data_IF_895375099498
#
_entry.id   IF_895375099498
#
_cell.length_a   1.000
_cell.length_b   1.000
_cell.length_c   1.000
_cell.angle_alpha   90.00
_cell.angle_beta   90.00
_cell.angle_gamma   90.00
#
_symmetry.space_group_name_H-M   'P 1'
#
loop_
_entity.id
_entity.type
_entity.pdbx_description
1 polymer ?
#
# COMPACT_ATOMS: atom_id res chain seq x y z
N UNK A 1 -2.97 -4.94 21.14
CA UNK A 1 -2.70 -3.34 20.75
C UNK A 1 -1.72 -3.53 19.22
N UNK A 2 -2.05 -2.60 17.99
CA UNK A 2 -1.78 -2.74 17.00
C UNK A 2 0.45 -2.75 17.10
N UNK A 3 1.19 -3.38 16.52
CA UNK A 3 2.21 -3.11 16.76
C UNK A 3 2.93 -2.32 15.55
N UNK A 4 3.96 -1.32 15.27
CA UNK A 4 4.68 -0.68 14.12
C UNK A 4 6.03 -1.48 14.25
N UNK A 5 6.30 -2.09 12.90
CA UNK A 5 7.62 -1.98 12.65
C UNK A 5 8.71 -0.77 12.28
N UNK A 6 9.42 0.06 12.86
CA UNK A 6 9.93 0.79 12.63
C UNK A 6 11.76 1.12 12.05
N UNK A 7 12.02 0.92 10.92
CA UNK A 7 13.28 1.08 10.50
C UNK A 7 13.77 2.55 10.02
N UNK A 8 14.71 2.72 10.47
CA UNK A 8 15.12 4.72 10.63
C UNK A 8 16.73 4.30 11.43
N UNK A 9 17.70 4.67 10.71
CA UNK A 9 19.06 5.34 11.46
C UNK A 9 19.22 6.23 12.12
N UNK A 10 17.93 7.31 11.45
CA UNK A 10 18.44 8.84 12.25
C UNK A 10 17.39 9.01 13.63
N UNK A 11 18.58 9.20 15.20
CA UNK A 11 18.21 9.16 15.79
C UNK A 11 16.79 10.12 16.64
N UNK A 12 17.57 11.56 15.47
CA UNK A 12 16.30 12.24 16.36
C UNK A 12 14.79 11.96 15.78
N UNK A 13 14.92 11.83 14.62
CA UNK A 13 13.84 10.82 13.48
C UNK A 13 12.79 9.81 14.78
N UNK A 14 13.76 9.26 14.51
CA UNK A 14 13.05 8.15 15.77
C UNK A 14 13.15 8.72 17.21
N UNK A 15 13.73 9.56 17.87
CA UNK A 15 12.94 9.96 18.88
C UNK A 15 11.63 10.44 18.86
N UNK A 16 11.31 11.69 18.18
CA UNK A 16 10.18 11.95 17.59
C UNK A 16 9.02 11.33 17.43
N UNK A 17 9.34 10.79 16.19
CA UNK A 17 8.03 9.88 15.77
C UNK A 17 7.84 8.76 17.06
N UNK A 18 8.87 8.17 17.33
CA UNK A 18 8.26 7.00 18.65
C UNK A 18 7.48 7.61 19.74
N UNK A 19 7.80 9.07 20.21
CA UNK A 19 7.10 9.77 21.25
C UNK A 19 5.43 9.72 20.24
N UNK A 20 5.28 9.85 19.62
CA UNK A 20 3.75 10.77 18.66
C UNK A 20 3.28 9.19 18.71
N UNK A 21 3.88 8.61 18.26
CA UNK A 21 3.61 6.54 17.57
C UNK A 21 2.74 6.08 18.94
N UNK A 22 3.45 5.99 20.09
CA UNK A 22 2.97 5.36 21.24
C UNK A 22 1.59 6.16 22.02
N UNK A 23 2.01 7.56 22.01
CA UNK A 23 0.71 8.19 22.11
C UNK A 23 -0.44 8.61 21.82
N UNK A 24 -0.19 7.57 20.77
CA UNK A 24 -1.55 7.31 20.12
C UNK A 24 -1.85 5.67 20.32
N UNK A 25 -1.30 5.08 21.25
CA UNK A 25 -1.62 3.68 21.75
C UNK A 25 -0.98 2.48 20.63
N UNK A 26 0.51 2.24 20.40
CA UNK A 26 0.48 1.96 19.21
C UNK A 26 1.82 1.24 19.93
N UNK A 27 2.23 0.06 19.62
CA UNK A 27 3.58 -0.42 20.40
C UNK A 27 4.62 -0.44 19.34
N UNK A 28 5.62 -0.20 19.06
CA UNK A 28 6.66 -0.10 18.54
C UNK A 28 7.82 -1.02 18.66
N UNK A 29 8.51 -1.67 17.57
CA UNK A 29 10.03 -2.06 17.59
C UNK A 29 10.42 -1.09 16.45
N UNK A 30 11.56 -0.76 16.68
CA UNK A 30 12.57 -0.23 16.11
C UNK A 30 13.97 -1.02 15.72
N UNK A 31 14.39 -0.99 14.53
CA UNK A 31 15.64 -1.22 14.21
C UNK A 31 16.14 -0.14 13.14
N UNK A 32 18.02 0.06 13.26
CA UNK A 32 18.56 0.95 12.64
C UNK A 32 19.11 0.70 11.55
N UNK A 33 19.16 -0.50 11.50
CA UNK A 33 19.73 -1.56 10.42
C UNK A 33 19.23 -2.15 9.56
N UNK A 34 19.35 -2.52 8.09
CA UNK A 34 18.82 -3.55 7.53
C UNK A 34 18.93 -4.88 8.26
N UNK A 35 20.25 -4.92 8.46
CA UNK A 35 20.51 -6.57 9.20
C UNK A 35 19.61 -6.82 10.83
N UNK A 36 19.57 -6.17 11.23
CA UNK A 36 18.93 -5.57 13.02
C UNK A 36 17.50 -6.27 12.45
N UNK A 37 16.75 -5.16 11.06
CA UNK A 37 15.27 -5.76 10.93
C UNK A 37 15.60 -6.89 10.22
N UNK A 38 16.30 -7.17 9.72
CA UNK A 38 15.59 -8.94 9.14
C UNK A 38 15.80 -10.09 10.24
N UNK A 39 16.79 -9.59 11.55
CA UNK A 39 16.70 -10.31 12.94
C UNK A 39 15.28 -10.19 13.34
N UNK A 40 15.08 -8.66 13.74
CA UNK A 40 13.56 -8.39 14.21
C UNK A 40 12.22 -8.88 13.53
N UNK A 41 12.50 -9.07 12.08
CA UNK A 41 11.21 -9.23 11.02
C UNK A 41 11.21 -11.02 11.65
N UNK A 42 11.93 -11.91 11.65
CA UNK A 42 11.95 -13.02 11.80
C UNK A 42 10.87 -13.79 12.93
N UNK A 43 11.22 -12.75 14.00
CA UNK A 43 10.70 -13.20 15.50
C UNK A 43 9.73 -12.46 15.38
N UNK A 44 9.20 -11.57 14.88
CA UNK A 44 7.81 -10.39 14.97
C UNK A 44 6.73 -10.34 14.50
N UNK A 45 5.58 -10.13 14.89
CA UNK A 45 4.02 -10.01 14.18
C UNK A 45 3.49 -8.40 14.17
N UNK A 46 3.83 -7.84 12.74
CA UNK A 46 3.76 -6.74 12.88
C UNK A 46 2.69 -5.96 12.42
N UNK A 47 1.28 -5.03 12.27
CA UNK A 47 0.85 -4.74 11.35
C UNK A 47 1.21 -3.58 10.67
N UNK A 48 1.97 -3.07 10.64
CA UNK A 48 2.58 -1.97 10.11
C UNK A 48 4.07 -2.09 10.08
N UNK A 49 4.56 -1.94 8.62
CA UNK A 49 5.91 -1.64 8.39
C UNK A 49 6.37 0.01 8.37
N UNK A 50 7.28 0.60 8.48
CA UNK A 50 7.62 1.91 8.36
C UNK A 50 9.10 1.82 7.47
N UNK A 51 9.31 2.01 6.38
CA UNK A 51 11.10 1.98 6.56
C UNK A 51 11.80 3.13 6.08
N UNK A 52 12.79 3.47 6.25
CA UNK A 52 13.33 4.59 5.17
C UNK A 52 14.09 3.97 4.41
N UNK A 53 14.20 4.63 3.19
CA UNK A 53 14.71 3.96 1.64
C UNK A 53 16.36 3.91 1.95
N UNK A 54 16.99 4.76 2.70
CA UNK A 54 18.06 5.01 3.21
C UNK A 54 18.49 4.70 4.05
N UNK A 55 19.24 3.36 3.98
CA UNK A 55 19.60 2.56 5.78
C UNK A 55 21.15 2.45 5.94
N UNK A 56 22.25 2.33 6.37
CA UNK A 56 23.54 2.38 6.64
C UNK A 56 24.36 1.15 6.34
N UNK A 57 23.41 0.38 5.95
CA UNK A 57 24.23 -1.18 5.32
C UNK A 57 23.59 -1.24 4.34
N UNK A 58 22.52 -0.71 3.68
CA UNK A 58 21.66 -1.39 2.86
C UNK A 58 20.97 -0.43 2.34
N UNK A 59 19.26 -1.00 1.50
CA UNK A 59 17.99 -0.48 1.09
C UNK A 59 16.81 -0.69 2.00
N UNK A 60 15.95 0.04 2.07
CA UNK A 60 14.56 -0.01 2.48
C UNK A 60 13.82 -0.79 1.25
N UNK A 61 14.09 -0.67 0.21
CA UNK A 61 13.34 -1.32 -0.75
C UNK A 61 14.40 -2.69 -0.78
N UNK A 62 15.07 -3.34 -0.66
CA UNK A 62 15.67 -4.24 -0.59
C UNK A 62 15.02 -5.39 0.35
N UNK A 63 14.65 -4.72 1.77
CA UNK A 63 14.28 -5.37 3.22
C UNK A 63 12.80 -5.73 2.65
N UNK A 64 11.85 -4.49 1.88
CA UNK A 64 10.52 -4.37 1.25
C UNK A 64 10.17 -5.90 0.60
N UNK A 65 11.19 -6.51 -0.53
CA UNK A 65 10.87 -7.49 -1.17
C UNK A 65 11.44 -8.81 -0.05
N UNK A 66 12.54 -8.73 0.47
CA UNK A 66 12.03 -10.02 1.47
C UNK A 66 10.69 -9.97 2.53
N UNK A 67 10.52 -9.10 2.86
CA UNK A 67 9.47 -8.72 3.70
C UNK A 67 8.12 -9.41 2.95
N UNK A 68 8.19 -8.70 1.49
CA UNK A 68 6.89 -9.44 0.61
C UNK A 68 6.82 -10.79 0.05
N UNK A 69 8.17 -11.41 0.14
CA UNK A 69 8.20 -12.78 -0.35
C UNK A 69 7.50 -13.64 1.04
N UNK A 70 7.15 -13.12 2.03
CA UNK A 70 6.72 -13.93 3.43
C UNK A 70 5.33 -12.76 3.99
N UNK A 71 5.06 -12.17 3.37
CA UNK A 71 4.06 -11.47 4.06
C UNK A 71 3.60 -10.06 3.17
N UNK A 72 2.26 -9.48 3.27
CA UNK A 72 1.51 -9.03 2.94
C UNK A 72 0.85 -7.62 3.90
N UNK A 73 1.47 -7.64 5.16
CA UNK A 73 1.46 -6.42 5.66
C UNK A 73 1.88 -5.15 5.40
N UNK A 74 1.33 -4.10 5.60
CA UNK A 74 1.11 -2.29 5.09
C UNK A 74 2.81 -2.08 5.19
N UNK A 75 3.23 -1.68 4.27
CA UNK A 75 4.56 -0.98 3.95
C UNK A 75 4.58 0.35 3.72
N UNK A 76 5.06 1.50 4.62
CA UNK A 76 4.84 2.93 4.06
C UNK A 76 6.64 3.33 4.23
N UNK A 77 6.71 3.91 3.22
CA UNK A 77 8.13 4.46 2.90
C UNK A 77 8.56 5.67 3.43
N UNK A 78 9.64 6.02 4.20
CA UNK A 78 10.15 7.55 4.44
C UNK A 78 11.35 7.52 3.67
N UNK A 79 11.54 8.70 3.24
CA UNK A 79 12.80 8.83 2.17
C UNK A 79 13.27 10.22 1.91
N UNK A 80 14.68 10.41 1.81
CA UNK A 80 14.92 12.14 1.45
C UNK A 80 14.89 12.46 0.01
N UNK A 81 14.72 10.96 -0.73
CA UNK A 81 14.72 11.50 -1.92
C UNK A 81 13.32 12.39 -2.62
N UNK A 82 13.70 12.89 -3.43
CA UNK A 82 12.55 14.24 -4.42
C UNK A 82 12.58 13.47 -5.80
N UNK A 83 12.89 12.02 -6.25
CA UNK A 83 13.28 11.67 -7.57
C UNK A 83 11.51 11.05 -7.64
N UNK A 84 11.31 11.16 -8.62
CA UNK A 84 9.98 10.59 -8.74
C UNK A 84 10.14 8.88 -9.13
N UNK A 85 11.53 8.63 -9.73
CA UNK A 85 11.59 7.48 -9.93
C UNK A 85 11.86 6.45 -8.53
N UNK A 86 12.44 6.92 -7.11
CA UNK A 86 12.19 6.43 -6.18
C UNK A 86 10.53 6.12 -5.48
N UNK A 87 9.98 6.97 -5.77
CA UNK A 87 9.02 6.68 -5.46
C UNK A 87 7.74 5.58 -6.16
N UNK A 88 8.19 5.45 -7.46
CA UNK A 88 7.68 4.44 -8.58
C UNK A 88 8.60 3.46 -7.88
N UNK A 89 9.30 3.08 -7.89
CA UNK A 89 10.30 1.84 -7.34
C UNK A 89 9.83 1.50 -6.46
N UNK A 90 9.84 2.02 -5.06
CA UNK A 90 9.12 1.88 -3.82
C UNK A 90 7.94 1.39 -4.19
N UNK A 91 7.18 1.48 -5.09
CA UNK A 91 5.21 1.37 -5.09
C UNK A 91 5.41 0.40 -5.66
N UNK A 92 6.55 0.02 -6.88
CA UNK A 92 6.52 -1.28 -7.57
C UNK A 92 7.36 -2.29 -7.10
N UNK A 93 7.56 -2.20 -6.02
CA UNK A 93 8.01 -3.09 -5.52
C UNK A 93 7.51 -3.57 -4.06
N UNK A 94 6.00 -2.70 -3.89
CA UNK A 94 5.21 -3.81 -3.25
C UNK A 94 4.85 -2.66 -1.84
N UNK A 95 5.33 -1.54 -1.95
CA UNK A 95 4.97 -0.43 -0.88
C UNK A 95 3.32 -0.10 -0.97
N UNK A 96 2.64 0.43 0.43
CA UNK A 96 1.26 0.66 0.01
C UNK A 96 1.33 2.13 0.30
N UNK A 97 2.19 3.22 0.52
CA UNK A 97 2.16 4.06 0.81
C UNK A 97 3.80 4.77 0.80
N UNK A 98 4.02 5.78 0.30
CA UNK A 98 4.95 6.61 0.42
C UNK A 98 5.34 8.15 1.10
N UNK A 99 5.98 9.06 1.98
CA UNK A 99 6.21 10.10 2.27
C UNK A 99 7.44 10.47 2.28
N UNK A 100 7.88 11.76 1.38
CA UNK A 100 9.33 12.44 1.81
C UNK A 100 9.69 12.94 2.97
N UNK A 101 10.85 13.28 2.94
CA UNK A 101 10.93 13.86 3.98
C UNK A 101 11.89 15.16 3.52
N UNK A 102 11.11 16.46 4.18
CA UNK A 102 10.59 16.64 5.57
C UNK A 102 9.25 16.69 5.34
N UNK A 103 8.39 16.02 6.59
CA UNK A 103 6.73 15.60 6.26
C UNK A 103 6.47 16.44 7.54
N UNK A 104 4.88 16.72 7.67
CA UNK A 104 4.07 17.46 8.68
C UNK A 104 3.74 15.86 9.65
N UNK A 105 4.13 15.61 11.17
CA UNK A 105 3.73 15.27 12.19
C UNK A 105 2.65 14.92 12.18
N UNK A 106 1.01 15.65 11.97
CA UNK A 106 -0.31 14.97 11.57
C UNK A 106 -0.35 14.49 10.19
N UNK A 107 0.11 14.75 9.45
CA UNK A 107 0.16 14.29 8.04
C UNK A 107 0.73 12.67 7.73
N UNK A 108 1.74 12.62 8.79
CA UNK A 108 2.42 11.18 9.15
C UNK A 108 1.39 9.84 9.79
N UNK A 109 0.95 10.76 11.15
CA UNK A 109 -0.02 9.80 11.75
C UNK A 109 -1.11 9.66 11.09
N UNK A 110 -1.82 10.50 9.92
CA UNK A 110 -3.20 10.50 9.32
C UNK A 110 -2.75 9.21 8.42
N UNK A 111 -1.17 9.27 8.28
CA UNK A 111 -1.01 7.97 6.68
C UNK A 111 -1.39 7.15 8.17
N UNK A 112 0.03 6.49 9.05
CA UNK A 112 -0.57 5.67 10.11
C UNK A 112 -1.83 4.93 9.92
N UNK A 113 -2.59 5.47 10.57
CA UNK A 113 -4.21 5.45 10.88
C UNK A 113 -4.68 4.79 9.89
N UNK A 114 -4.41 5.04 8.38
CA UNK A 114 -4.95 5.15 7.33
C UNK A 114 -4.81 3.68 6.91
N UNK A 115 -3.44 3.82 7.29
CA UNK A 115 -2.87 2.01 6.82
C UNK A 115 -3.23 1.14 7.66
N UNK A 116 -2.97 1.41 8.95
CA UNK A 116 -3.71 0.29 9.55
C UNK A 116 -4.92 -0.14 9.76
N UNK A 117 -6.13 1.02 10.03
CA UNK A 117 -7.52 0.78 9.56
C UNK A 117 -7.82 -0.11 7.91
N UNK A 118 -7.23 0.21 7.20
CA UNK A 118 -7.27 -0.41 5.98
C UNK A 118 -6.84 -1.91 6.20
N UNK A 119 -5.64 -2.09 6.94
CA UNK A 119 -5.65 -3.60 7.38
C UNK A 119 -6.47 -4.22 8.19
N UNK A 120 -7.49 -3.49 9.52
CA UNK A 120 -8.57 -3.78 10.22
C UNK A 120 -9.80 -3.78 8.81
N UNK A 121 -10.34 -2.91 8.13
CA UNK A 121 -11.52 -2.71 7.46
C UNK A 121 -11.39 -4.38 6.34
N UNK A 122 -10.09 -5.08 6.04
CA UNK A 122 -9.98 -6.22 5.79
C UNK A 122 -11.13 -6.90 6.64
N UNK A 123 -10.87 -6.97 7.80
CA UNK A 123 -11.76 -7.84 8.39
C UNK A 123 -13.26 -7.87 8.65
N UNK A 124 -14.08 -6.19 8.18
CA UNK A 124 -15.19 -5.95 8.96
C UNK A 124 -16.32 -5.97 7.92
N UNK A 125 -15.43 -5.87 6.80
CA UNK A 125 -16.82 -5.05 5.69
C UNK A 125 -18.05 -6.28 5.39
N UNK A 126 -19.09 -6.23 5.77
CA UNK A 126 -20.18 -7.40 5.44
C UNK A 126 -20.66 -7.77 4.45
N UNK A 127 -20.27 -8.83 3.96
CA UNK A 127 -21.50 -9.34 3.01
C UNK A 127 -22.34 -8.72 1.40
N UNK A 128 -20.78 -8.68 0.67
CA UNK A 128 -21.51 -9.46 -0.54
C UNK A 128 -20.83 -10.43 -0.38
N UNK A 129 -21.36 -11.48 -1.09
CA UNK A 129 -20.63 -13.37 -0.87
C UNK A 129 -19.11 -13.18 -1.87
N UNK A 130 -19.20 -12.56 -3.03
CA UNK A 130 -18.66 -13.06 -4.31
C UNK A 130 -18.79 -11.46 -5.08
N UNK A 131 -17.14 -11.15 -5.86
CA UNK A 131 -17.46 -10.15 -6.81
C UNK A 131 -16.74 -10.93 -8.22
N UNK A 132 -17.57 -11.19 -8.90
CA UNK A 132 -17.12 -12.13 -10.72
C UNK A 132 -17.25 -11.00 -11.95
N UNK A 133 -16.56 -11.08 -12.47
CA UNK A 133 -16.01 -10.13 -13.55
C UNK A 133 -14.91 -10.55 -14.62
N UNK A 134 -14.87 -10.74 -15.64
CA UNK A 134 -14.11 -10.54 -16.75
C UNK A 134 -13.08 -11.61 -16.15
N UNK A 135 -13.20 -12.94 -15.60
CA UNK A 135 -12.29 -14.17 -15.19
C UNK A 135 -11.66 -14.26 -13.51
N UNK A 136 -11.97 -12.66 -13.25
CA UNK A 136 -11.30 -12.10 -12.14
C UNK A 136 -12.90 -12.60 -11.03
N UNK A 137 -12.65 -13.38 -10.06
CA UNK A 137 -13.58 -13.77 -9.31
C UNK A 137 -12.47 -13.24 -7.64
N UNK A 138 -14.07 -12.04 -6.99
CA UNK A 138 -13.11 -11.92 -5.42
C UNK A 138 -13.93 -12.37 -4.61
N UNK A 139 -13.41 -13.51 -3.39
CA UNK A 139 -14.06 -13.99 -2.42
C UNK A 139 -13.97 -13.02 -1.04
N UNK A 140 -15.28 -12.00 -0.83
CA UNK A 140 -14.97 -10.77 -0.14
C UNK A 140 -14.70 -11.10 1.46
N UNK A 141 -15.00 -12.26 2.09
CA UNK A 141 -14.92 -12.65 3.14
C UNK A 141 -13.54 -13.25 3.45
N UNK A 142 -12.83 -14.50 2.84
CA UNK A 142 -11.87 -14.71 2.61
C UNK A 142 -10.77 -13.74 2.01
N UNK A 143 -11.04 -12.82 1.53
CA UNK A 143 -10.08 -11.87 0.91
C UNK A 143 -8.97 -12.54 -0.37
N UNK A 144 -9.77 -13.39 -1.09
CA UNK A 144 -8.97 -14.26 -2.20
C UNK A 144 -9.16 -13.54 -3.35
N UNK A 145 -8.20 -14.05 -3.84
CA UNK A 145 -8.63 -13.37 -5.48
C UNK A 145 -8.29 -14.55 -6.37
N UNK A 146 -8.93 -14.56 -7.38
CA UNK A 146 -8.72 -15.94 -8.58
C UNK A 146 -8.58 -15.12 -9.80
N UNK A 147 -7.91 -15.29 -10.74
CA UNK A 147 -7.82 -14.72 -12.18
C UNK A 147 -8.31 -16.15 -13.08
N UNK A 148 -9.02 -16.52 -13.34
CA UNK A 148 -9.70 -18.19 -14.26
C UNK A 148 -9.30 -19.38 -13.24
N UNK A 149 -9.69 -19.22 -11.99
CA UNK A 149 -9.56 -20.23 -11.03
C UNK A 149 -8.30 -20.36 -10.32
N UNK A 150 -6.84 -19.45 -10.94
CA UNK A 150 -5.91 -19.29 -10.41
C UNK A 150 -5.53 -18.17 -9.33
N UNK A 151 -5.13 -18.69 -8.28
CA UNK A 151 -4.98 -17.49 -7.53
C UNK A 151 -4.28 -16.76 -7.15
N UNK A 152 -4.63 -15.13 -7.07
CA UNK A 152 -3.88 -14.10 -7.73
C UNK A 152 -3.31 -12.98 -6.55
N UNK A 153 -2.25 -13.15 -6.34
CA UNK A 153 -1.69 -12.62 -4.76
C UNK A 153 -1.39 -10.95 -5.32
N UNK A 154 -2.53 -10.59 -4.33
CA UNK A 154 -2.14 -8.85 -4.56
C UNK A 154 -2.01 -8.04 -2.81
N UNK A 155 -1.21 -6.85 -3.08
CA UNK A 155 -1.38 -6.24 -1.74
C UNK A 155 -2.36 -5.94 -1.36
N UNK A 156 -2.46 -5.29 -0.35
CA UNK A 156 -4.11 -4.40 0.40
C UNK A 156 -4.62 -3.37 0.03
N UNK A 157 -3.79 -2.98 -0.70
CA UNK A 157 -3.81 -1.65 -2.00
C UNK A 157 -4.59 -2.20 -3.13
N UNK A 158 -3.98 -2.75 -4.09
CA UNK A 158 -4.24 -3.51 -5.00
C UNK A 158 -5.55 -4.17 -4.69
N UNK A 159 -5.69 -5.16 -3.88
CA UNK A 159 -7.00 -5.44 -3.43
C UNK A 159 -8.23 -4.79 -3.70
N UNK A 160 -8.21 -3.79 -2.39
CA UNK A 160 -8.85 -2.26 -2.17
C UNK A 160 -9.43 -2.03 -3.94
N UNK A 161 -8.32 -1.71 -4.46
CA UNK A 161 -8.43 -0.45 -6.04
C UNK A 161 -9.13 -1.73 -6.36
N UNK A 162 -9.09 -3.30 -6.94
CA UNK A 162 -9.62 -3.82 -7.79
C UNK A 162 -11.28 -4.34 -6.82
N UNK A 163 -11.35 -3.94 -6.19
CA UNK A 163 -13.31 -4.05 -5.02
C UNK A 163 -13.62 -2.36 -5.91
N UNK A 164 -12.93 -1.69 -5.72
CA UNK A 164 -13.80 -0.39 -6.05
C UNK A 164 -13.92 -0.72 -7.40
N UNK A 165 -13.32 -0.93 -8.54
CA UNK A 165 -13.69 -1.08 -9.60
C UNK A 165 -14.73 -2.13 -10.42
N UNK A 166 -14.57 -2.50 -9.32
CA UNK A 166 -15.79 -4.33 -9.45
C UNK A 166 -17.09 -4.10 -9.18
N UNK A 167 -17.09 -3.48 -7.87
CA UNK A 167 -18.59 -2.28 -7.47
C UNK A 167 -18.74 -1.45 -8.42
N UNK A 168 -18.01 -0.67 -9.18
CA UNK A 168 -18.27 0.10 -9.65
C UNK A 168 -18.11 -0.12 -11.48
N UNK A 169 -19.01 -1.31 -12.17
CA UNK A 169 -18.55 -1.75 -13.25
C UNK A 169 -19.13 -0.48 -14.50
N UNK A 170 -18.40 -0.20 -15.18
CA UNK A 170 -18.60 0.61 -16.78
C UNK A 170 -18.41 2.06 -15.98
N UNK A 171 -18.80 2.66 -14.82
CA UNK A 171 -18.89 3.82 -14.20
C UNK A 171 -17.38 4.15 -14.33
N UNK A 172 -16.75 5.41 -15.54
CA UNK A 172 -15.68 6.36 -15.22
C UNK A 172 -15.43 6.51 -13.72
N UNK A 173 -14.33 6.64 -13.16
CA UNK A 173 -14.02 6.87 -11.88
C UNK A 173 -12.81 7.68 -12.37
N UNK A 174 -13.03 9.10 -11.45
CA UNK A 174 -12.38 10.21 -11.38
C UNK A 174 -10.78 9.75 -10.62
N UNK A 175 -9.63 10.37 -10.74
CA UNK A 175 -8.16 10.12 -10.25
C UNK A 175 -8.77 10.47 -8.20
N UNK A 176 -9.18 11.79 -8.14
CA UNK A 176 -9.77 12.38 -6.61
C UNK A 176 -10.83 11.17 -6.06
N UNK A 177 -11.55 10.47 -6.63
CA UNK A 177 -12.88 9.81 -6.51
C UNK A 177 -12.35 8.10 -5.73
N UNK A 178 -10.99 7.61 -6.71
CA UNK A 178 -10.15 6.72 -6.44
C UNK A 178 -9.16 6.91 -5.33
N UNK A 179 -8.79 8.38 -5.42
CA UNK A 179 -7.87 8.60 -4.08
C UNK A 179 -8.52 8.56 -3.04
N UNK A 180 -9.45 9.16 -2.83
CA UNK A 180 -10.63 10.21 -1.67
C UNK A 180 -10.99 8.15 -0.96
N UNK A 181 -11.05 6.87 -1.87
CA UNK A 181 -11.73 5.79 -1.08
C UNK A 181 -10.80 5.06 -0.88
N UNK A 182 -9.50 5.22 -1.58
CA UNK A 182 -8.49 4.28 -1.02
C UNK A 182 -7.44 4.94 0.13
N UNK A 183 -7.40 6.24 0.41
CA UNK A 183 -6.62 6.70 1.08
C UNK A 183 -7.28 7.64 2.28
N UNK A 184 -8.72 7.91 2.01
CA UNK A 184 -9.60 8.67 3.18
C UNK A 184 -8.64 9.82 3.74
N UNK A 185 -7.84 10.36 2.96
CA UNK A 185 -7.73 11.98 3.18
C UNK A 185 -7.57 12.86 2.31
N UNK A 186 -7.97 14.03 3.02
CA UNK A 186 -7.56 15.11 2.27
C UNK A 186 -6.98 15.11 0.95
N UNK A 187 -7.54 15.70 0.00
CA UNK A 187 -7.11 15.64 -1.32
C UNK A 187 -5.70 16.25 -1.74
N UNK A 188 -5.48 16.96 -0.73
CA UNK A 188 -4.10 17.72 -0.80
C UNK A 188 -2.73 17.40 -0.94
N UNK A 189 -2.46 15.78 -0.42
CA UNK A 189 -1.48 15.45 -0.19
C UNK A 189 -0.96 13.89 -1.21
N UNK A 190 -2.34 13.61 -1.94
CA UNK A 190 -1.58 12.57 -2.58
C UNK A 190 -1.76 13.02 -4.38
N UNK A 191 -0.82 12.32 -4.92
CA UNK A 191 0.05 12.90 -6.56
C UNK A 191 -0.79 12.14 -7.22
N UNK A 192 -1.44 12.12 -8.46
CA UNK A 192 -1.73 11.61 -9.61
C UNK A 192 -1.05 10.59 -10.33
N UNK A 193 0.32 10.90 -9.94
CA UNK A 193 1.26 9.96 -10.07
C UNK A 193 1.47 8.59 -9.31
N UNK A 194 1.20 8.67 -8.07
CA UNK A 194 0.79 7.53 -6.96
C UNK A 194 -0.06 6.66 -7.46
N UNK A 195 -1.25 7.21 -7.97
CA UNK A 195 -2.59 6.31 -8.69
C UNK A 195 -1.73 5.39 -9.41
N UNK A 196 -1.20 6.35 -10.80
CA UNK A 196 -0.53 5.62 -11.98
C UNK A 196 0.11 4.22 -12.22
N UNK A 197 0.49 4.34 -10.91
CA UNK A 197 1.87 3.34 -10.49
C UNK A 197 0.46 2.14 -9.79
N UNK A 198 -0.28 2.60 -9.03
CA UNK A 198 -1.34 1.45 -8.42
C UNK A 198 -2.33 1.15 -9.81
N UNK A 199 -2.15 1.83 -10.61
CA UNK A 199 -3.04 1.39 -11.55
C UNK A 199 -2.02 0.18 -12.63
N UNK A 200 -0.64 0.93 -12.49
CA UNK A 200 0.10 -0.18 -13.39
C UNK A 200 0.06 -1.57 -12.96
N UNK A 201 0.48 -1.82 -11.32
CA UNK A 201 0.47 -2.45 -11.05
C UNK A 201 -0.56 -4.07 -10.99
N UNK A 202 -1.50 -3.11 -10.77
CA UNK A 202 -2.93 -3.96 -10.91
C UNK A 202 -3.02 -4.78 -12.19
N UNK A 203 -2.70 -4.18 -12.98
CA UNK A 203 -2.72 -4.26 -14.81
C UNK A 203 -1.77 -5.34 -14.85
N UNK A 204 -0.85 -4.89 -14.53
CA UNK A 204 0.26 -6.10 -14.42
C UNK A 204 -0.12 -7.80 -13.83
N UNK A 205 -0.86 -7.37 -13.12
CA UNK A 205 -1.81 -9.03 -12.45
C UNK A 205 -2.40 -9.61 -12.91
N UNK A 206 -3.94 -8.50 -13.61
CA UNK A 206 -5.12 -8.57 -13.58
C UNK A 206 -5.11 -8.90 -15.67
N UNK A 207 -4.54 -8.27 -16.03
CA UNK A 207 -5.00 -8.17 -17.25
C UNK A 207 -4.17 -9.37 -18.38
N UNK A 208 -4.43 -9.35 -19.12
CA UNK A 208 -3.85 -10.71 -19.92
C UNK A 208 -2.79 -10.01 -21.46
N UNK A 209 -2.52 -9.06 -21.43
CA UNK A 209 -1.49 -7.68 -22.07
C UNK A 209 -1.96 -6.31 -21.41
N UNK A 210 -0.66 -6.01 -19.75
CA UNK A 210 -1.09 -4.97 -19.72
C UNK A 210 -0.68 -3.61 -20.37
N UNK A 211 0.17 -4.01 -21.42
CA UNK A 211 0.48 -2.75 -23.00
C UNK A 211 -0.87 -2.17 -23.46
N UNK A 212 -2.07 -3.44 -23.48
CA UNK A 212 -3.19 -2.98 -23.73
C UNK A 212 -4.19 -3.36 -22.81
N UNK A 213 -4.64 -2.59 -21.68
CA UNK A 213 -5.69 -3.13 -21.01
C UNK A 213 -6.73 -3.11 -21.62
N UNK A 214 -7.92 -4.46 -20.83
CA UNK A 214 -8.97 -4.82 -21.37
C UNK A 214 -10.37 -4.36 -20.12
N UNK A 215 -9.50 -4.71 -18.96
CA UNK A 215 -10.50 -4.50 -17.86
C UNK A 215 -10.29 -3.29 -16.90
N UNK A 216 -9.11 -2.88 -16.92
CA UNK A 216 -9.34 -1.13 -16.07
C UNK A 216 -8.61 -0.58 -17.30
N UNK A 217 -9.23 0.30 -17.94
CA UNK A 217 -9.55 1.07 -19.35
C UNK A 217 -9.41 2.20 -18.89
N UNK A 218 -8.29 3.03 -19.15
CA UNK A 218 -8.04 4.62 -19.09
C UNK A 218 -8.52 5.47 -20.30
N UNK A 219 -9.82 5.84 -19.46
CA UNK A 219 -10.49 7.32 -19.74
C UNK A 219 -9.81 8.55 -19.86
N UNK A 220 -9.52 8.79 -20.89
CA UNK A 220 -8.84 10.58 -21.51
C UNK A 220 -9.36 11.40 -20.83
N UNK A 221 -8.24 12.14 -19.94
CA UNK A 221 -9.24 13.36 -19.13
C UNK A 221 -9.92 13.15 -18.11
N UNK A 222 -10.84 11.74 -17.96
CA UNK A 222 -11.75 11.92 -16.85
C UNK A 222 -11.36 10.84 -16.29
N UNK A 223 -10.70 9.56 -16.28
CA UNK A 223 -10.11 8.35 -14.93
C UNK A 223 -9.73 7.38 -15.58
N UNK A 224 -10.23 6.66 -14.54
CA UNK A 224 -10.08 5.13 -14.89
C UNK A 224 -11.90 4.18 -15.16
N UNK A 225 -11.90 3.34 -15.74
CA UNK A 225 -13.35 2.68 -15.56
C UNK A 225 -12.88 0.94 -16.18
N UNK A 226 -13.51 0.36 -14.91
CA UNK A 226 -13.79 -1.03 -15.05
C UNK A 226 -14.60 -1.67 -16.63
N UNK A 227 -14.49 -2.31 -17.50
CA UNK A 227 -14.93 -2.56 -18.32
C UNK A 227 -15.49 -4.10 -18.39
N UNK A 228 -16.56 -4.34 -18.32
CA UNK A 228 -17.40 -5.72 -18.43
C UNK A 228 -17.63 -6.30 -19.54
#
# INVERSE_FOLDING_TARGET
>A
MKHIFFVEDDLSLINGLSFAIKKQGYELTIARTSVEAEQLWENGNYDLVILDVTLPDGSGFDLCRKIRASSKVPIMFLTAADEETDIIMGLDIGGDDYMTKPFKLAVFLSRINALLRRSENFNQEQAEPELQSNGIRVQLLKQEVTKNGVPLDLTASEYKLLCLFMKNPNSVLSPEQILSKLWDCDEKYIDNNTLTVYIRRLRTKIEDNPAAPQKIVTVRRMGYKWNT
#
